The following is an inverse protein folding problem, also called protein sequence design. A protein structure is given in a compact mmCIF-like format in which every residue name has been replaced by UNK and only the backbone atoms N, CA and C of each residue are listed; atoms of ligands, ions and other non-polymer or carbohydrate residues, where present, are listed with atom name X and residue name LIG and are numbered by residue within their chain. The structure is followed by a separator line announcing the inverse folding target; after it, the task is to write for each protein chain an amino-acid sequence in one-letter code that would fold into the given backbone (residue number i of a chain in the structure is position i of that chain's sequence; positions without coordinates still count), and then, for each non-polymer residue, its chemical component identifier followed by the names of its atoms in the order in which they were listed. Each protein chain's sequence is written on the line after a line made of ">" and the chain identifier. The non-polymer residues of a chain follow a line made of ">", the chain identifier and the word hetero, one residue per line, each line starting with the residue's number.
data_IF_155166848101
#
_entry.id   IF_155166848101
#
_cell.length_a   1.000
_cell.length_b   1.000
_cell.length_c   1.000
_cell.angle_alpha   90.00
_cell.angle_beta   90.00
_cell.angle_gamma   90.00
#
_symmetry.space_group_name_H-M   'P 1'
#
loop_
_entity.id
_entity.type
_entity.pdbx_description
1 polymer ?
#
# COMPACT_ATOMS: atom_id res chain seq x y z
N UNK A 1 18.10 -40.23 14.37
CA UNK A 1 19.02 -39.53 13.45
C UNK A 1 17.96 -38.22 12.80
N UNK A 2 18.42 -37.25 13.55
CA UNK A 2 17.51 -36.10 14.08
C UNK A 2 17.29 -35.40 12.40
N UNK A 3 15.64 -35.07 12.17
CA UNK A 3 15.11 -34.23 10.90
C UNK A 3 16.27 -33.17 11.29
N UNK A 4 17.03 -32.46 10.34
CA UNK A 4 17.45 -30.87 9.81
C UNK A 4 16.29 -30.62 9.26
N UNK A 5 15.75 -29.45 9.62
CA UNK A 5 14.38 -28.68 9.17
C UNK A 5 15.64 -28.76 8.09
N UNK A 6 14.43 -27.90 6.53
CA UNK A 6 15.23 -27.01 5.72
C UNK A 6 14.84 -25.69 5.96
N UNK A 7 15.50 -24.95 6.83
CA UNK A 7 15.91 -23.44 7.25
C UNK A 7 15.92 -22.98 5.83
N UNK A 8 14.62 -21.87 5.05
CA UNK A 8 15.21 -21.75 3.74
C UNK A 8 16.32 -20.53 4.37
N UNK A 9 17.53 -20.05 3.67
CA UNK A 9 18.09 -19.05 4.27
C UNK A 9 17.47 -17.67 3.81
N UNK A 10 16.39 -17.54 4.71
CA UNK A 10 15.94 -16.46 4.69
C UNK A 10 16.37 -15.10 4.68
N UNK A 11 17.08 -14.35 4.38
CA UNK A 11 17.47 -13.22 5.17
C UNK A 11 16.64 -11.95 5.12
N UNK A 12 15.86 -12.10 6.48
CA UNK A 12 14.85 -10.61 6.70
C UNK A 12 15.36 -9.10 6.31
N UNK A 13 14.57 -8.30 5.94
CA UNK A 13 14.99 -7.27 5.84
C UNK A 13 15.10 -6.38 7.44
N UNK A 14 16.35 -5.59 7.70
CA UNK A 14 16.45 -4.84 8.79
C UNK A 14 15.49 -3.43 8.96
N UNK A 15 14.91 -3.19 8.06
CA UNK A 15 13.80 -1.91 7.46
C UNK A 15 13.27 -2.52 6.33
N UNK A 16 12.02 -2.19 7.06
CA UNK A 16 10.56 -2.56 5.80
C UNK A 16 9.92 -0.68 6.38
N UNK A 17 9.51 -0.75 4.94
CA UNK A 17 8.87 1.21 5.12
C UNK A 17 7.29 0.62 5.28
N UNK A 18 7.10 1.11 6.23
CA UNK A 18 6.16 0.83 7.04
C UNK A 18 4.49 2.37 6.32
N UNK A 19 3.81 1.10 5.31
CA UNK A 19 3.03 2.17 4.23
C UNK A 19 3.86 2.63 3.54
N UNK A 20 4.60 2.81 2.98
CA UNK A 20 5.46 3.21 2.28
C UNK A 20 6.47 4.25 3.45
N UNK A 21 6.96 5.72 2.80
CA UNK A 21 8.21 6.60 3.40
C UNK A 21 6.73 7.39 4.54
N UNK A 22 6.06 7.09 5.04
CA UNK A 22 4.89 7.28 5.65
C UNK A 22 5.33 8.48 6.47
N UNK A 23 6.35 8.79 7.03
CA UNK A 23 6.93 9.67 7.60
C UNK A 23 6.99 10.69 7.17
N UNK A 24 7.37 10.76 5.62
CA UNK A 24 7.38 12.16 4.84
C UNK A 24 6.02 12.46 4.09
N UNK A 25 5.15 11.17 3.63
CA UNK A 25 4.19 10.67 2.24
C UNK A 25 3.27 10.95 3.45
N UNK A 26 1.51 10.87 2.64
CA UNK A 26 0.63 10.22 3.13
C UNK A 26 0.44 8.45 2.99
N UNK A 27 0.36 8.07 3.96
CA UNK A 27 0.48 6.48 3.98
C UNK A 27 -0.21 5.63 2.98
N UNK A 28 0.59 4.89 2.49
CA UNK A 28 -0.08 3.85 1.11
C UNK A 28 -0.69 4.51 -0.17
N UNK A 29 0.54 5.10 -0.65
CA UNK A 29 0.23 6.26 -1.66
C UNK A 29 1.44 5.71 -2.63
N UNK A 30 1.08 6.17 -3.79
CA UNK A 30 2.97 5.75 -5.03
C UNK A 30 3.63 6.46 -4.57
N UNK A 31 3.49 7.53 -4.61
CA UNK A 31 4.39 8.69 -3.91
C UNK A 31 5.36 7.93 -2.54
N UNK A 32 4.38 7.98 -1.62
CA UNK A 32 5.46 7.36 -0.34
C UNK A 32 6.07 5.78 -0.57
N UNK A 33 5.61 4.93 -1.45
CA UNK A 33 6.54 3.79 -2.12
C UNK A 33 7.65 4.31 -2.42
N UNK A 34 7.21 5.05 -3.86
CA UNK A 34 8.44 5.89 -4.92
C UNK A 34 9.78 6.68 -4.05
N UNK A 35 8.60 7.31 -2.61
CA UNK A 35 9.89 7.68 -2.18
C UNK A 35 10.88 7.16 -0.97
N UNK A 36 10.14 5.82 -0.51
CA UNK A 36 10.85 4.50 0.19
C UNK A 36 12.04 3.93 -0.36
N UNK A 37 11.37 3.44 -1.78
CA UNK A 37 12.43 3.13 -2.97
C UNK A 37 13.97 4.24 -3.32
N UNK A 38 13.45 5.06 -3.10
CA UNK A 38 14.73 6.67 -3.42
C UNK A 38 15.48 6.37 -2.09
N UNK A 39 14.77 6.27 -1.01
CA UNK A 39 15.31 6.59 0.43
C UNK A 39 16.31 5.08 0.47
N UNK A 40 16.29 4.13 -0.37
CA UNK A 40 17.17 2.97 -0.18
C UNK A 40 16.45 1.78 0.32
N UNK A 41 15.40 1.65 0.52
CA UNK A 41 14.54 0.53 1.30
C UNK A 41 14.46 -0.76 0.29
N UNK A 42 14.72 -2.02 0.68
CA UNK A 42 14.55 -3.31 0.21
C UNK A 42 13.38 -3.36 0.67
N UNK A 43 12.35 -3.26 1.12
CA UNK A 43 11.06 -3.84 1.41
C UNK A 43 9.73 -2.91 1.95
N UNK A 44 8.92 -3.37 0.87
CA UNK A 44 7.90 -2.05 1.31
C UNK A 44 6.53 -3.08 2.17
N UNK A 45 5.77 -2.04 2.76
CA UNK A 45 4.92 -2.84 3.69
C UNK A 45 3.74 -1.55 3.01
N UNK A 46 2.58 -2.56 3.06
CA UNK A 46 1.53 -1.76 2.52
C UNK A 46 0.08 -2.78 3.25
N UNK A 47 -1.30 -1.93 3.60
CA UNK A 47 -2.34 -2.76 3.67
C UNK A 47 -3.18 -2.68 2.83
N UNK A 48 -3.74 -3.73 2.68
CA UNK A 48 -4.82 -3.88 1.91
C UNK A 48 -6.20 -4.21 2.60
N UNK A 49 -7.27 -3.87 1.31
CA UNK A 49 -8.72 -3.89 1.88
C UNK A 49 -9.81 -4.57 0.24
N UNK A 50 -10.50 -4.74 0.41
CA UNK A 50 -11.20 -5.50 -1.03
C UNK A 50 -12.76 -4.32 -0.62
N UNK A 51 -12.91 -3.45 -2.27
CA UNK A 51 -14.01 -3.15 -1.71
C UNK A 51 -15.24 -3.75 -2.03
N UNK A 52 -16.41 -3.62 -2.37
CA UNK A 52 -17.81 -3.85 -3.27
C UNK A 52 -17.45 -4.70 -4.15
N UNK A 53 -17.55 -3.98 -5.03
CA UNK A 53 -16.94 -4.63 -6.28
C UNK A 53 -15.43 -5.41 -6.58
N UNK A 54 -15.42 -5.66 -5.76
CA UNK A 54 -13.90 -7.10 -5.84
C UNK A 54 -12.59 -6.10 -5.99
N UNK A 55 -12.25 -4.59 -6.48
CA UNK A 55 -11.24 -4.03 -6.45
C UNK A 55 -10.50 -4.24 -5.18
N UNK A 56 -8.55 -4.62 -4.89
CA UNK A 56 -7.89 -4.30 -3.77
C UNK A 56 -7.84 -3.16 -3.67
N UNK A 57 -8.22 -2.65 -2.89
CA UNK A 57 -7.35 -1.11 -2.60
C UNK A 57 -6.38 -0.94 -1.36
N UNK A 58 -5.39 -0.19 -1.52
CA UNK A 58 -4.17 -0.06 -0.78
C UNK A 58 -4.50 0.98 0.72
N UNK A 59 -5.34 0.20 1.79
CA UNK A 59 -5.44 0.77 2.95
C UNK A 59 -5.74 0.73 4.08
N UNK A 60 -5.25 1.19 5.24
CA UNK A 60 -4.65 0.18 6.52
C UNK A 60 -6.40 0.17 7.24
N UNK A 61 -6.98 1.35 7.27
CA UNK A 61 -8.38 1.10 7.90
C UNK A 61 -9.38 0.73 7.37
N UNK A 62 -10.60 0.35 8.29
CA UNK A 62 -11.79 -0.34 7.80
C UNK A 62 -12.26 0.46 7.15
N UNK A 63 -12.35 1.52 6.86
CA UNK A 63 -12.96 3.13 6.94
C UNK A 63 -12.69 3.76 6.03
N UNK A 64 -13.21 4.70 5.09
CA UNK A 64 -12.58 5.47 4.50
C UNK A 64 -11.99 7.25 4.94
N UNK A 65 -12.83 7.14 6.10
CA UNK A 65 -12.99 8.13 6.82
C UNK A 65 -11.68 9.10 7.31
N UNK A 66 -10.56 8.15 7.88
CA UNK A 66 -9.37 8.80 8.57
C UNK A 66 -8.56 9.55 7.71
N UNK A 67 -7.97 8.36 6.72
CA UNK A 67 -6.71 9.13 5.73
C UNK A 67 -7.18 9.87 4.15
N UNK A 68 -8.89 9.50 3.97
CA UNK A 68 -9.40 10.12 2.84
C UNK A 68 -10.52 11.18 2.63
N UNK A 69 -10.81 11.42 1.53
CA UNK A 69 -11.97 12.32 1.29
C UNK A 69 -13.31 11.57 1.19
N UNK A 70 -13.33 10.56 1.23
CA UNK A 70 -14.52 9.53 1.75
C UNK A 70 -14.52 9.10 2.91
N UNK A 71 -16.51 8.35 3.01
CA UNK A 71 -16.67 7.92 4.32
C UNK A 71 -17.36 6.33 3.88
N UNK A 72 -17.34 5.78 5.34
CA UNK A 72 -17.92 4.62 4.74
C UNK A 72 -16.84 3.20 5.00
N UNK A 73 -17.18 2.28 5.20
CA UNK A 73 -16.54 1.21 5.45
C UNK A 73 -16.18 0.95 3.89
N UNK A 74 -14.67 0.47 3.47
CA UNK A 74 -14.55 -0.23 2.40
C UNK A 74 -15.15 -1.22 1.28
N UNK A 75 -15.11 -2.02 2.41
CA UNK A 75 -16.06 -3.42 1.77
C UNK A 75 -17.23 -2.90 1.09
N UNK A 76 -18.47 -1.59 1.59
CA UNK A 76 -19.10 -1.26 1.16
C UNK A 76 -19.38 -0.27 0.12
N UNK A 77 -18.40 0.46 -0.37
CA UNK A 77 -18.20 1.53 -1.34
C UNK A 77 -17.29 0.37 -2.51
N UNK A 78 -18.14 1.00 -4.08
CA UNK A 78 -17.31 0.56 -5.05
C UNK A 78 -16.28 0.89 -5.05
N UNK A 79 -15.51 0.59 -5.91
CA UNK A 79 -14.20 1.17 -6.74
C UNK A 79 -14.58 2.47 -7.78
N UNK A 80 -14.96 1.69 -8.67
CA UNK A 80 -15.69 2.02 -9.61
C UNK A 80 -16.69 3.40 -9.42
N UNK A 81 -16.17 4.57 -9.83
CA UNK A 81 -17.46 5.84 -9.91
C UNK A 81 -17.34 6.04 -7.90
N UNK A 82 -16.30 5.97 -7.58
CA UNK A 82 -16.45 6.29 -5.56
C UNK A 82 -14.72 6.85 -5.36
N UNK A 83 -14.47 5.26 -5.16
CA UNK A 83 -13.41 5.10 -4.33
C UNK A 83 -11.87 6.01 -5.48
N UNK A 84 -12.16 5.42 -6.29
CA UNK A 84 -11.10 5.89 -7.75
C UNK A 84 -11.26 7.21 -8.09
N UNK A 85 -12.11 8.14 -7.14
CA UNK A 85 -12.37 9.46 -7.05
C UNK A 85 -12.02 10.28 -5.83
N UNK A 86 -11.56 9.63 -5.18
CA UNK A 86 -10.82 10.03 -3.66
C UNK A 86 -9.54 10.16 -3.79
N UNK A 87 -9.29 11.59 -2.73
CA UNK A 87 -8.15 11.16 -2.51
C UNK A 87 -7.83 11.62 -1.23
N UNK A 88 -6.30 11.55 -0.53
CA UNK A 88 -5.84 11.43 0.71
C UNK A 88 -5.92 12.73 1.49
N UNK A 89 -6.09 13.06 3.06
CA UNK A 89 -6.59 14.22 3.18
C UNK A 89 -4.82 14.96 4.00
N UNK A 90 -4.16 14.42 3.66
CA UNK A 90 -2.82 15.00 3.80
C UNK A 90 -2.14 14.97 2.47
N UNK A 91 -1.93 16.23 2.63
CA UNK A 91 -0.96 16.67 1.05
C UNK A 91 0.52 15.90 1.06
N UNK A 92 0.89 16.05 0.36
CA UNK A 92 0.69 16.57 -1.41
C UNK A 92 -0.68 15.33 -1.55
N UNK A 93 -1.94 15.79 -1.59
CA UNK A 93 -3.25 14.79 -1.53
C UNK A 93 -3.08 14.03 -2.94
N UNK A 94 -2.70 12.53 -2.30
CA UNK A 94 -2.96 11.52 -3.85
C UNK A 94 -4.33 10.84 -3.91
N UNK A 95 -4.55 10.48 -5.05
CA UNK A 95 -5.43 8.83 -5.33
C UNK A 95 -5.29 7.88 -4.35
N UNK A 96 -6.43 7.09 -3.89
CA UNK A 96 -6.14 5.83 -3.51
C UNK A 96 -5.95 4.54 -4.64
N UNK A 97 -4.92 3.76 -4.01
CA UNK A 97 -3.91 3.06 -5.02
C UNK A 97 -4.90 1.83 -5.09
N UNK A 98 -4.92 1.03 -6.00
CA UNK A 98 -5.36 -0.65 -6.09
C UNK A 98 -3.99 -1.16 -5.93
N UNK A 99 -3.89 -2.27 -5.51
CA UNK A 99 -2.97 -3.18 -5.53
C UNK A 99 -2.13 -3.51 -6.62
N UNK A 100 -2.75 -3.70 -7.60
CA UNK A 100 -2.67 -3.69 -9.14
C UNK A 100 -1.63 -2.36 -9.90
N UNK A 101 -2.03 -1.18 -8.88
CA UNK A 101 -1.17 -0.36 -9.28
C UNK A 101 0.28 -0.08 -8.73
N UNK A 102 0.31 -1.11 -7.73
CA UNK A 102 1.72 -0.87 -6.72
C UNK A 102 2.83 -2.41 -7.37
N UNK A 103 1.49 -3.49 -7.89
CA UNK A 103 2.33 -4.15 -8.25
C UNK A 103 2.97 -4.02 -9.79
N UNK A 104 2.80 -2.68 -10.65
CA UNK A 104 2.36 -2.32 -11.92
C UNK A 104 3.45 -1.08 -11.42
N UNK A 105 3.91 -0.74 -10.67
CA UNK A 105 5.28 -0.04 -9.84
C UNK A 105 6.65 -0.96 -10.14
N UNK A 106 6.04 -1.90 -9.53
CA UNK A 106 7.16 -3.09 -8.69
C UNK A 106 8.25 -3.62 -10.26
N UNK A 107 6.97 -3.86 -11.03
CA UNK A 107 7.52 -4.19 -12.28
C UNK A 107 8.39 -3.80 -13.80
N UNK A 108 8.23 -2.01 -12.83
CA UNK A 108 8.86 -1.24 -13.94
C UNK A 108 10.64 -1.86 -14.45
N UNK A 109 11.42 -1.46 -15.52
CA UNK A 109 12.44 -1.75 -15.36
C UNK A 109 13.52 -1.41 -14.92
N UNK A 110 13.10 0.02 -14.52
CA UNK A 110 13.67 1.31 -13.90
C UNK A 110 13.87 1.90 -12.41
N UNK A 111 13.31 0.41 -11.47
CA UNK A 111 13.19 0.42 -10.29
C UNK A 111 14.23 -0.97 -9.68
#
# INVERSE_FOLDING_TARGET
>A
MSDKENSLDIRLPDVIAHRGFSAANPENTMISYENAIDAGTIALEGDIRLSKDDEIVVMHDLTLNRTSTGTGAVRDQNWHGYIDGLKTKTEPAQPIPRFNDVLDMLIRPEI
#
